data_IF_497532513945
#
_entry.id   IF_497532513945
#
_cell.length_a   1.000
_cell.length_b   1.000
_cell.length_c   1.000
_cell.angle_alpha   90.00
_cell.angle_beta   90.00
_cell.angle_gamma   90.00
#
_symmetry.space_group_name_H-M   'P 1'
#
loop_
_entity.id
_entity.type
_entity.pdbx_description
1 polymer ?
#
# COMPACT_ATOMS: atom_id res chain seq x y z
N UNK A 1 -24.96 15.24 17.75
CA UNK A 1 -25.47 13.95 17.91
C UNK A 1 -25.76 12.97 16.98
N UNK A 2 -24.79 12.01 16.25
CA UNK A 2 -25.01 11.03 15.89
C UNK A 2 -24.47 9.91 17.14
N UNK A 3 -25.50 9.15 16.94
CA UNK A 3 -25.43 7.96 17.61
C UNK A 3 -25.51 6.86 16.69
N UNK A 4 -24.60 6.10 16.32
CA UNK A 4 -24.53 4.96 15.39
C UNK A 4 -24.21 3.89 16.39
N UNK A 5 -25.06 3.33 17.29
CA UNK A 5 -24.19 2.15 18.11
C UNK A 5 -24.85 0.90 17.29
N UNK A 6 -23.60 0.64 16.21
CA UNK A 6 -23.41 -0.91 15.39
C UNK A 6 -22.21 -1.36 15.54
N UNK A 7 -21.32 -2.40 16.22
CA UNK A 7 -20.59 -3.21 16.54
C UNK A 7 -19.88 -3.60 14.85
N UNK A 8 -19.76 -2.40 14.26
CA UNK A 8 -18.78 -2.41 13.14
C UNK A 8 -17.03 -2.20 13.43
N UNK A 9 -16.49 -3.38 13.12
CA UNK A 9 -14.82 -2.81 12.92
C UNK A 9 -14.75 -1.67 12.52
N UNK A 10 -14.29 -0.35 13.10
CA UNK A 10 -14.02 0.81 12.67
C UNK A 10 -12.51 0.23 12.02
N UNK A 11 -12.77 0.88 10.53
CA UNK A 11 -11.58 0.89 9.69
C UNK A 11 -10.35 1.39 10.41
N UNK A 12 -9.55 1.16 10.32
CA UNK A 12 -8.15 1.75 11.01
C UNK A 12 -7.86 2.98 10.25
N UNK A 13 -7.08 3.66 11.04
CA UNK A 13 -6.86 5.30 10.96
C UNK A 13 -5.89 4.97 9.85
N UNK A 14 -6.16 6.35 8.95
CA UNK A 14 -6.10 5.83 7.25
C UNK A 14 -4.54 6.49 7.25
N UNK A 15 -4.12 6.03 6.09
CA UNK A 15 -2.67 6.60 5.40
C UNK A 15 -2.71 7.88 5.05
N UNK A 16 -2.35 9.27 5.37
CA UNK A 16 -2.64 10.04 4.74
C UNK A 16 -2.62 10.37 3.33
N UNK A 17 -1.34 9.44 2.92
CA UNK A 17 0.03 9.92 1.24
C UNK A 17 -1.04 8.67 0.94
N UNK A 18 -1.11 7.07 1.04
CA UNK A 18 -1.91 6.92 0.18
C UNK A 18 -3.25 7.38 -0.09
N UNK A 19 -3.49 7.62 -1.54
CA UNK A 19 -4.45 8.51 -1.55
C UNK A 19 -5.74 7.08 -1.36
N UNK A 20 -6.16 7.16 -0.26
CA UNK A 20 -6.80 6.55 0.37
C UNK A 20 -8.64 7.14 0.36
N UNK A 21 -8.75 7.65 -0.87
CA UNK A 21 -10.10 8.00 -1.39
C UNK A 21 -10.65 6.72 -1.51
N UNK A 22 -10.79 6.27 -0.40
CA UNK A 22 -12.01 5.06 0.04
C UNK A 22 -13.71 5.14 -1.03
N UNK A 23 -13.81 5.93 -2.06
CA UNK A 23 -15.05 6.45 -2.49
C UNK A 23 -15.63 5.03 -2.40
N UNK A 24 -17.20 5.60 -2.58
CA UNK A 24 -17.89 4.64 -2.18
C UNK A 24 -18.36 3.51 -3.24
N UNK A 25 -18.04 2.23 -2.87
CA UNK A 25 -18.18 1.02 -4.14
C UNK A 25 -19.37 1.25 -4.74
N UNK A 26 -20.26 2.38 -3.98
CA UNK A 26 -21.88 2.37 -4.82
C UNK A 26 -21.39 3.15 -5.66
N UNK A 27 -20.56 4.10 -6.01
CA UNK A 27 -20.30 5.31 -6.73
C UNK A 27 -19.33 4.64 -7.31
N UNK A 28 -18.08 4.21 -7.35
CA UNK A 28 -17.87 3.03 -8.33
C UNK A 28 -18.29 2.09 -9.32
N UNK A 29 -19.05 1.84 -9.02
CA UNK A 29 -20.02 -0.14 -9.83
C UNK A 29 -20.72 -0.51 -8.64
N UNK A 30 -22.16 0.03 -8.93
CA UNK A 30 -23.06 -0.22 -7.97
C UNK A 30 -23.89 -1.80 -7.89
N UNK A 31 -23.65 -2.17 -9.45
CA UNK A 31 -23.81 -3.58 -9.04
C UNK A 31 -22.78 -4.78 -8.94
N UNK A 32 -21.76 -3.92 -8.81
CA UNK A 32 -20.08 -4.89 -8.05
C UNK A 32 -20.55 -4.91 -6.17
N UNK A 33 -21.21 -3.50 -6.01
CA UNK A 33 -21.41 -3.01 -4.56
C UNK A 33 -22.08 -3.91 -3.92
N UNK A 34 -23.53 -4.26 -4.49
CA UNK A 34 -24.02 -5.44 -4.21
C UNK A 34 -23.70 -6.63 -4.18
N UNK A 35 -23.17 -7.08 -4.82
CA UNK A 35 -22.26 -8.36 -4.81
C UNK A 35 -21.41 -8.33 -3.35
N UNK A 36 -20.34 -7.20 -3.20
CA UNK A 36 -19.33 -7.39 -2.75
C UNK A 36 -20.04 -7.44 -1.02
N UNK A 37 -21.29 -6.36 -0.91
CA UNK A 37 -21.89 -6.11 0.15
C UNK A 37 -22.49 -7.53 0.75
N UNK A 38 -22.84 -8.39 -0.51
CA UNK A 38 -23.47 -9.28 0.34
C UNK A 38 -22.02 -10.53 0.38
N UNK A 39 -21.23 -10.82 -0.30
CA UNK A 39 -19.94 -11.32 0.06
C UNK A 39 -19.21 -11.04 1.11
N UNK A 40 -19.53 -9.89 2.02
CA UNK A 40 -19.14 -9.04 2.98
C UNK A 40 -19.85 -9.80 4.04
N UNK A 41 -21.06 -9.80 4.04
CA UNK A 41 -22.12 -10.07 5.02
C UNK A 41 -21.62 -11.68 5.47
N UNK A 42 -21.48 -12.45 4.43
CA UNK A 42 -21.38 -13.96 4.19
C UNK A 42 -19.89 -14.63 4.94
N UNK A 43 -18.97 -13.74 4.85
CA UNK A 43 -17.72 -13.40 5.34
C UNK A 43 -17.95 -13.43 6.72
N UNK A 44 -18.36 -12.25 7.67
CA UNK A 44 -18.74 -11.89 8.54
C UNK A 44 -19.24 -13.19 9.22
N UNK A 45 -20.30 -13.71 8.75
CA UNK A 45 -21.40 -14.80 9.56
C UNK A 45 -20.33 -16.04 9.43
N UNK A 46 -19.95 -16.77 8.66
CA UNK A 46 -18.74 -17.48 8.78
C UNK A 46 -17.50 -17.46 9.01
N UNK A 47 -17.21 -16.29 9.48
CA UNK A 47 -15.76 -15.99 10.20
C UNK A 47 -14.42 -16.29 9.05
N UNK A 48 -14.93 -16.29 7.50
CA UNK A 48 -14.07 -17.25 6.32
C UNK A 48 -13.90 -16.09 5.48
N UNK A 49 -12.90 -15.59 5.03
CA UNK A 49 -12.52 -14.56 3.93
C UNK A 49 -13.10 -15.20 2.85
N UNK A 50 -13.43 -16.34 2.58
CA UNK A 50 -13.39 -16.76 1.09
C UNK A 50 -14.96 -16.66 0.33
N UNK A 51 -16.03 -16.09 0.92
CA UNK A 51 -16.71 -15.41 -0.18
C UNK A 51 -16.06 -14.19 -0.63
N UNK A 52 -15.48 -13.09 -0.01
CA UNK A 52 -15.17 -12.18 -0.57
C UNK A 52 -13.82 -12.35 -1.68
N UNK A 53 -12.99 -13.81 -1.83
CA UNK A 53 -12.19 -14.13 -2.46
C UNK A 53 -12.74 -14.60 -3.42
N UNK A 54 -13.68 -15.25 -3.37
CA UNK A 54 -14.58 -15.93 -4.90
C UNK A 54 -15.15 -14.73 -5.41
N UNK A 55 -15.38 -14.02 -4.98
CA UNK A 55 -16.22 -13.03 -5.99
C UNK A 55 -14.78 -12.20 -7.17
N UNK A 56 -13.58 -11.88 -5.98
CA UNK A 56 -12.45 -11.23 -6.56
C UNK A 56 -11.76 -12.39 -7.49
N UNK A 57 -12.13 -13.59 -7.62
CA UNK A 57 -11.09 -14.64 -8.10
C UNK A 57 -12.19 -14.38 -10.07
N UNK A 58 -13.49 -14.31 -9.36
CA UNK A 58 -14.38 -14.30 -10.64
C UNK A 58 -14.37 -12.89 -11.50
N UNK A 59 -14.03 -11.77 -10.69
CA UNK A 59 -14.03 -10.26 -10.99
C UNK A 59 -12.75 -10.25 -12.08
N UNK A 60 -11.64 -10.61 -11.66
CA UNK A 60 -10.28 -10.89 -11.63
C UNK A 60 -10.03 -11.91 -13.06
N UNK A 61 -10.57 -13.01 -12.82
CA UNK A 61 -10.34 -13.84 -13.94
C UNK A 61 -10.79 -13.18 -15.57
N UNK A 62 -11.59 -11.94 -15.72
CA UNK A 62 -11.63 -11.60 -17.16
C UNK A 62 -10.51 -10.08 -17.23
N UNK A 63 -9.82 -9.87 -16.08
CA UNK A 63 -8.61 -8.86 -16.52
C UNK A 63 -7.31 -9.49 -17.28
N UNK A 64 -7.12 -9.06 -18.15
CA UNK A 64 -5.77 -9.15 -19.03
C UNK A 64 -4.73 -8.16 -18.30
N UNK A 65 -3.72 -8.72 -17.76
CA UNK A 65 -2.92 -7.85 -17.40
C UNK A 65 -2.00 -7.24 -18.58
N UNK A 66 -1.79 -5.85 -18.48
CA UNK A 66 -0.45 -5.47 -19.84
C UNK A 66 0.61 -5.99 -19.26
N UNK A 67 1.20 -6.59 -20.54
CA UNK A 67 2.81 -7.15 -19.79
C UNK A 67 4.00 -5.89 -19.80
N UNK A 68 3.59 -5.08 -20.24
CA UNK A 68 4.79 -3.84 -20.51
C UNK A 68 4.07 -3.19 -19.27
N UNK A 69 2.80 -3.15 -18.40
CA UNK A 69 2.92 -2.92 -16.68
C UNK A 69 3.77 -3.90 -16.09
N UNK A 70 3.23 -5.16 -16.10
CA UNK A 70 4.10 -6.08 -15.16
C UNK A 70 5.72 -6.00 -15.15
N UNK A 71 6.13 -5.90 -16.45
CA UNK A 71 7.32 -6.09 -16.85
C UNK A 71 8.04 -3.98 -15.70
N UNK A 72 6.81 -3.02 -15.75
CA UNK A 72 7.32 -2.04 -15.05
C UNK A 72 7.35 -1.94 -13.56
N UNK A 73 6.28 -2.98 -13.01
CA UNK A 73 7.12 -2.82 -11.64
C UNK A 73 7.25 -3.98 -11.35
N UNK A 74 8.05 -5.32 -12.16
CA UNK A 74 9.03 -6.07 -11.73
C UNK A 74 10.07 -5.41 -11.79
N UNK A 75 10.59 -4.33 -12.62
CA UNK A 75 11.73 -3.58 -12.76
C UNK A 75 11.80 -2.46 -11.40
N UNK A 76 10.72 -1.78 -11.31
CA UNK A 76 11.04 -0.86 -9.60
C UNK A 76 10.69 -2.01 -8.59
N UNK A 77 10.21 -3.26 -8.42
CA UNK A 77 10.38 -4.24 -7.78
C UNK A 77 11.86 -4.35 -7.16
N UNK A 78 12.40 -4.85 -8.43
CA UNK A 78 13.53 -5.23 -8.33
C UNK A 78 14.97 -4.24 -7.71
N UNK A 79 15.00 -2.78 -7.37
CA UNK A 79 15.60 -2.38 -7.33
C UNK A 79 14.82 -1.27 -6.39
N UNK A 80 13.90 -1.73 -5.91
CA UNK A 80 12.86 -0.71 -4.20
C UNK A 80 12.51 0.74 -4.67
N UNK A 81 12.48 0.61 -5.78
CA UNK A 81 12.05 1.63 -6.63
C UNK A 81 13.47 3.06 -6.86
N UNK A 82 14.71 2.44 -6.47
CA UNK A 82 16.09 3.44 -7.05
C UNK A 82 15.97 3.70 -8.69
N UNK A 83 14.94 3.81 -9.56
CA UNK A 83 15.28 4.08 -10.77
C UNK A 83 14.59 5.17 -11.41
N UNK A 84 15.41 5.76 -12.19
CA UNK A 84 14.95 7.39 -12.90
C UNK A 84 13.91 6.38 -13.80
N UNK A 85 12.71 6.96 -13.49
CA UNK A 85 11.43 6.46 -14.61
C UNK A 85 11.52 6.86 -16.09
N UNK A 86 12.31 7.82 -16.65
CA UNK A 86 12.85 7.83 -17.52
C UNK A 86 13.43 6.60 -18.57
N UNK A 87 14.49 5.96 -17.62
CA UNK A 87 15.04 4.87 -17.83
C UNK A 87 14.14 3.75 -17.87
N UNK A 88 13.10 3.81 -16.97
CA UNK A 88 12.38 2.73 -16.97
C UNK A 88 11.66 2.38 -18.31
N UNK A 89 11.25 3.95 -18.83
CA UNK A 89 10.41 3.83 -20.19
C UNK A 89 10.93 3.00 -21.13
N UNK A 90 12.47 3.99 -21.15
CA UNK A 90 13.22 3.38 -22.38
C UNK A 90 13.24 1.89 -22.44
N UNK A 91 13.77 1.33 -21.46
CA UNK A 91 14.28 -0.26 -20.74
C UNK A 91 12.62 -1.16 -21.33
N UNK A 92 11.58 -0.30 -21.64
CA UNK A 92 10.22 -1.04 -21.69
C UNK A 92 10.08 -0.61 -22.95
N UNK A 93 10.63 0.53 -24.13
CA UNK A 93 10.17 0.36 -25.29
C UNK A 93 9.07 0.97 -25.48
N UNK A 94 8.34 2.05 -24.46
CA UNK A 94 7.95 2.83 -24.31
C UNK A 94 7.81 4.16 -24.02
N UNK A 95 6.97 5.58 -24.63
CA UNK A 95 7.30 6.66 -24.31
C UNK A 95 6.79 6.99 -22.98
N UNK A 96 7.70 8.03 -21.82
CA UNK A 96 7.22 8.16 -20.71
C UNK A 96 5.78 8.78 -20.35
N UNK A 97 4.85 9.17 -21.27
CA UNK A 97 3.24 9.80 -20.93
C UNK A 97 2.82 8.23 -21.36
N UNK A 98 3.39 7.54 -22.07
CA UNK A 98 2.94 5.85 -22.41
C UNK A 98 2.96 5.07 -21.03
N UNK A 99 3.84 5.64 -20.54
CA UNK A 99 4.00 4.27 -19.59
C UNK A 99 3.04 5.08 -17.92
N UNK A 100 3.27 6.49 -18.00
CA UNK A 100 2.41 7.04 -16.71
C UNK A 100 1.20 6.58 -16.77
N UNK A 101 0.45 6.90 -18.07
CA UNK A 101 -1.02 6.41 -18.43
C UNK A 101 -1.58 5.07 -18.00
N UNK A 102 -0.68 4.05 -18.60
CA UNK A 102 -1.09 3.05 -18.29
C UNK A 102 -0.60 1.95 -17.21
N UNK A 103 0.61 2.66 -16.16
CA UNK A 103 0.34 2.05 -14.78
C UNK A 103 -0.83 2.95 -14.04
N UNK A 104 -0.65 4.31 -14.50
CA UNK A 104 -2.01 4.66 -13.36
C UNK A 104 -3.11 4.16 -14.12
N UNK A 105 -3.77 3.70 -14.78
CA UNK A 105 -4.80 3.03 -15.00
C UNK A 105 -4.68 1.13 -14.58
N UNK A 106 -3.99 0.84 -14.34
CA UNK A 106 -3.33 -1.18 -13.81
C UNK A 106 -3.03 -0.86 -12.38
N UNK A 107 -2.71 0.27 -11.89
CA UNK A 107 -1.89 -0.06 -10.54
C UNK A 107 -2.68 0.93 -9.56
N UNK A 108 -3.20 2.45 -9.98
CA UNK A 108 -3.79 3.24 -9.67
C UNK A 108 -2.52 4.31 -8.99
N UNK A 109 -1.31 3.72 -9.79
CA UNK A 109 -0.39 4.79 -9.37
C UNK A 109 0.77 5.43 -10.37
N UNK A 110 0.57 6.44 -10.98
CA UNK A 110 1.90 7.16 -11.44
C UNK A 110 3.17 6.06 -11.18
N UNK A 111 4.25 5.92 -12.01
CA UNK A 111 5.73 5.25 -12.23
C UNK A 111 6.46 5.69 -10.91
N UNK A 112 6.21 7.32 -10.76
CA UNK A 112 7.35 7.66 -9.42
C UNK A 112 6.61 7.33 -8.23
N UNK A 113 5.15 7.66 -8.14
CA UNK A 113 4.48 7.55 -6.51
C UNK A 113 4.59 6.37 -6.22
N UNK A 114 4.98 5.05 -7.52
CA UNK A 114 5.23 3.77 -7.00
C UNK A 114 5.87 3.48 -6.30
N UNK A 115 7.01 4.40 -7.29
CA UNK A 115 8.34 4.07 -7.01
C UNK A 115 8.72 4.83 -5.52
N UNK A 116 8.59 5.61 -5.26
CA UNK A 116 8.50 6.39 -4.08
C UNK A 116 7.54 5.26 -3.01
N UNK A 117 6.53 4.28 -2.78
CA UNK A 117 6.15 3.55 -2.11
C UNK A 117 7.01 2.27 -2.20
N UNK A 118 7.47 2.05 -3.00
CA UNK A 118 8.68 0.99 -3.01
C UNK A 118 9.66 1.52 -1.99
N UNK A 119 10.08 2.24 -2.02
CA UNK A 119 11.27 2.99 -1.92
C UNK A 119 10.92 3.74 0.06
N UNK A 120 10.03 3.90 0.17
CA UNK A 120 9.70 3.87 1.74
C UNK A 120 9.28 2.71 2.18
N UNK A 121 8.62 1.56 1.85
CA UNK A 121 8.76 0.08 2.03
C UNK A 121 10.60 -0.70 2.31
N UNK A 122 11.21 -0.48 1.55
CA UNK A 122 11.85 -0.81 1.78
C UNK A 122 13.03 0.16 3.18
N UNK A 123 12.92 1.35 3.16
CA UNK A 123 13.29 1.92 4.11
C UNK A 123 12.67 1.50 5.36
N UNK A 124 11.38 0.82 5.69
CA UNK A 124 10.68 0.80 6.87
C UNK A 124 11.18 -0.81 6.76
N UNK A 125 11.43 -1.91 6.21
CA UNK A 125 11.89 -2.80 6.19
C UNK A 125 13.27 -3.07 7.14
N UNK A 126 14.20 -1.85 6.78
CA UNK A 126 15.71 -1.98 7.14
C UNK A 126 15.04 -1.00 8.71
N UNK A 127 14.80 -0.46 8.90
CA UNK A 127 13.91 0.05 9.92
C UNK A 127 13.84 -0.64 11.02
N UNK A 128 13.18 -1.97 10.46
CA UNK A 128 11.98 -2.56 11.49
C UNK A 128 13.48 -4.28 12.22
N UNK A 129 14.09 -4.38 11.01
CA UNK A 129 14.80 -5.77 10.68
C UNK A 129 16.56 -5.09 11.43
N UNK A 130 17.03 -4.35 11.33
CA UNK A 130 18.34 -4.00 11.37
C UNK A 130 18.84 -2.90 12.53
N UNK A 131 18.04 -2.25 13.44
CA UNK A 131 18.15 -1.45 14.54
C UNK A 131 18.72 -0.30 13.94
N UNK A 132 18.79 0.64 12.54
CA UNK A 132 19.71 1.50 11.81
C UNK A 132 18.80 2.17 12.28
N UNK A 133 20.21 3.65 12.39
CA UNK A 133 19.13 5.01 12.19
C UNK A 133 18.75 5.43 11.15
N UNK A 134 18.16 6.17 11.26
CA UNK A 134 17.14 6.78 9.86
C UNK A 134 17.88 7.45 8.90
N UNK A 135 19.01 8.22 9.20
CA UNK A 135 19.90 8.44 8.25
C UNK A 135 20.96 7.68 7.42
N UNK A 136 21.15 6.53 8.20
CA UNK A 136 21.63 5.26 7.52
C UNK A 136 21.12 4.55 6.88
N UNK A 137 19.76 4.57 7.06
CA UNK A 137 18.66 3.66 5.97
C UNK A 137 18.09 4.67 4.70
N UNK A 138 17.89 5.78 4.93
CA UNK A 138 18.40 6.95 3.82
C UNK A 138 19.00 6.85 3.10
N UNK A 139 20.00 6.90 3.60
CA UNK A 139 21.24 6.96 2.09
C UNK A 139 21.42 5.41 1.82
N UNK A 140 20.92 4.17 1.81
CA UNK A 140 20.75 2.79 1.61
C UNK A 140 19.51 3.13 0.28
N UNK A 141 18.90 3.65 0.62
CA UNK A 141 17.10 3.43 -0.48
C UNK A 141 16.83 4.82 -1.06
N UNK A 142 18.25 5.47 -1.60
CA UNK A 142 18.27 6.29 -2.40
C UNK A 142 17.69 7.64 -1.82
N UNK A 143 16.85 7.85 -0.81
CA UNK A 143 16.91 9.11 -0.27
C UNK A 143 18.46 10.50 0.21
N UNK A 144 17.66 11.49 -0.61
CA UNK A 144 19.16 12.74 -0.48
C UNK A 144 19.76 12.34 0.64
N UNK A 145 18.77 12.76 1.76
CA UNK A 145 19.30 13.13 3.47
C UNK A 145 18.00 12.74 3.99
N UNK A 146 18.57 12.84 5.49
CA UNK A 146 17.11 12.11 6.55
C UNK A 146 15.87 12.93 6.52
N UNK A 147 16.10 14.24 6.11
CA UNK A 147 14.88 15.12 6.05
C UNK A 147 13.88 14.85 4.98
N UNK A 148 13.92 14.54 3.77
CA UNK A 148 13.69 14.31 2.73
C UNK A 148 12.83 13.06 3.14
N UNK A 149 13.91 12.07 3.74
CA UNK A 149 13.09 10.30 4.28
C UNK A 149 12.17 10.61 5.55
N UNK A 150 11.92 12.01 6.21
CA UNK A 150 11.64 12.02 7.44
C UNK A 150 10.07 12.28 6.71
N UNK A 151 10.45 13.43 5.47
CA UNK A 151 8.98 13.94 5.19
C UNK A 151 8.23 13.13 4.32
N UNK A 152 8.64 11.62 3.91
CA UNK A 152 8.28 10.96 2.46
C UNK A 152 7.66 10.24 3.99
N UNK A 153 8.01 9.22 4.83
CA UNK A 153 7.72 8.26 6.04
C UNK A 153 6.60 9.97 6.45
N UNK A 154 6.27 10.63 6.91
CA UNK A 154 5.00 11.70 7.24
C UNK A 154 4.08 11.86 6.60
N UNK A 155 4.34 12.17 5.45
CA UNK A 155 3.13 12.03 4.21
C UNK A 155 3.05 10.99 3.89
N UNK A 156 2.94 9.60 3.99
CA UNK A 156 2.67 8.40 3.73
C UNK A 156 2.01 7.94 4.96
N UNK A 157 2.54 8.02 6.18
CA UNK A 157 2.52 7.38 7.20
C UNK A 157 1.32 7.97 8.23
N UNK A 158 1.63 9.37 7.90
CA UNK A 158 1.20 10.27 8.88
C UNK A 158 1.43 10.66 10.42
N UNK A 159 2.69 9.66 10.38
CA UNK A 159 3.54 9.18 11.51
C UNK A 159 4.72 9.78 12.13
N UNK A 160 5.30 10.21 12.91
CA UNK A 160 6.86 10.44 13.16
C UNK A 160 7.55 9.93 12.54
N UNK A 161 9.02 9.63 12.04
CA UNK A 161 9.71 8.33 11.82
C UNK A 161 9.78 7.72 13.20
N UNK A 162 10.37 9.01 14.28
CA UNK A 162 11.16 8.29 15.54
C UNK A 162 9.71 7.56 16.09
N UNK A 163 8.41 7.71 16.26
CA UNK A 163 7.30 7.26 16.38
C UNK A 163 7.01 5.63 15.90
N UNK A 164 6.94 5.98 14.65
CA UNK A 164 6.89 4.49 13.82
C UNK A 164 8.57 3.31 14.17
N UNK A 165 9.54 4.12 14.48
CA UNK A 165 10.55 3.17 14.68
C UNK A 165 10.41 2.29 16.04
N UNK A 166 9.93 3.14 17.09
CA UNK A 166 9.41 2.65 18.36
C UNK A 166 8.89 1.73 18.22
N UNK A 167 7.50 1.90 17.47
CA UNK A 167 6.30 0.46 17.15
C UNK A 167 6.82 -0.26 16.31
N UNK A 168 7.43 0.10 15.59
CA UNK A 168 8.70 -1.68 14.88
C UNK A 168 9.25 -2.34 15.94
N UNK A 169 9.96 -1.53 16.80
CA UNK A 169 10.49 -2.62 17.88
C UNK A 169 9.78 -2.75 18.60
N UNK A 170 8.66 -2.76 18.53
CA UNK A 170 7.69 -3.72 19.86
C UNK A 170 7.25 -2.95 21.01
N UNK A 171 7.45 -1.84 21.16
CA UNK A 171 6.83 -1.14 22.18
C UNK A 171 5.32 -1.36 22.55
N UNK A 172 4.73 -1.88 23.75
CA UNK A 172 3.32 -2.21 24.15
C UNK A 172 2.78 -1.02 23.65
N UNK A 173 3.06 0.05 23.44
CA UNK A 173 1.57 1.23 23.83
C UNK A 173 1.56 2.17 22.27
N UNK A 174 1.64 1.64 20.71
CA UNK A 174 1.61 2.13 20.14
C UNK A 174 0.58 1.97 19.41
N UNK A 175 -0.06 3.05 19.00
CA UNK A 175 -1.76 3.06 18.32
C UNK A 175 -1.79 1.99 17.03
N UNK A 176 -3.11 1.28 16.77
CA UNK A 176 -3.32 0.61 15.95
C UNK A 176 -3.36 1.17 14.60
N UNK A 177 -2.66 2.45 14.16
CA UNK A 177 -2.42 3.46 13.28
C UNK A 177 -0.95 2.54 12.61
N UNK A 178 -0.01 2.54 13.78
CA UNK A 178 1.38 2.28 14.08
C UNK A 178 1.45 0.50 13.88
N UNK A 179 0.67 -0.16 14.04
CA UNK A 179 0.41 -1.78 13.52
C UNK A 179 -0.11 -1.76 12.26
N UNK A 180 -0.74 -0.97 11.94
CA UNK A 180 -0.96 -1.10 10.37
C UNK A 180 -0.33 -0.36 9.56
N UNK A 181 0.28 0.53 9.56
CA UNK A 181 1.78 1.28 9.29
C UNK A 181 3.18 -0.16 9.12
N UNK A 182 2.97 -0.81 10.22
CA UNK A 182 3.85 -2.02 10.16
C UNK A 182 3.46 -3.21 9.90
N UNK A 183 2.05 -3.18 9.05
CA UNK A 183 1.68 -4.31 8.48
C UNK A 183 1.70 -4.35 7.19
N UNK A 184 1.09 -3.19 6.96
CA UNK A 184 1.72 -2.83 5.51
C UNK A 184 3.50 -2.90 5.10
N UNK A 185 4.29 -2.51 5.92
CA UNK A 185 5.53 -2.44 6.29
C UNK A 185 6.01 -3.99 5.33
N UNK A 186 5.55 -5.30 6.25
CA UNK A 186 5.95 -6.19 6.01
C UNK A 186 5.15 -6.97 5.16
N UNK A 187 3.86 -6.46 4.59
CA UNK A 187 3.49 -7.34 3.41
C UNK A 187 2.44 -8.28 3.63
N UNK A 188 2.22 -8.55 5.17
CA UNK A 188 1.41 -9.31 5.66
C UNK A 188 0.08 -8.75 6.11
N UNK A 189 -0.40 -8.50 5.35
CA UNK A 189 -2.03 -8.72 5.79
C UNK A 189 -2.30 -10.09 6.31
N UNK A 190 -2.02 -10.23 7.33
CA UNK A 190 -1.99 -11.37 8.59
C UNK A 190 -3.20 -11.50 9.09
N UNK A 191 -3.97 -12.22 8.11
CA UNK A 191 -5.54 -13.20 8.47
C UNK A 191 -4.68 -13.51 9.55
N UNK A 192 -4.70 -13.99 10.71
CA UNK A 192 -4.21 -14.94 12.19
C UNK A 192 -5.77 -14.58 12.58
N UNK A 193 -6.49 -15.39 11.96
CA UNK A 193 -7.70 -16.46 13.23
C UNK A 193 -6.84 -17.46 13.48
N UNK A 194 -6.76 -18.09 15.03
CA UNK A 194 -6.43 -19.03 15.34
C UNK A 194 -6.62 -20.27 14.47
#
# INVERSE_FOLDING_TARGET
MWSDSSTGRRPGPRLPGLRDQAPDLYTLDAAFAEVFSTAARASAASGSPEPLWQILRERCASFALDERVEQAVAALDAIDGDLRIAELARRIGVSLRTLQTRLLAAVGMTPKEYARVRRLQALLRTLDGEAASIASAAARHGYSDQAHATHDLLRWTGVTPGRLVHALRGDRGSSDAVQLAAAFVRGTSAGRAP
#
